data_IF_758941607053
#
_entry.id   IF_758941607053
#
_cell.length_a   1.000
_cell.length_b   1.000
_cell.length_c   1.000
_cell.angle_alpha   90.00
_cell.angle_beta   90.00
_cell.angle_gamma   90.00
#
_symmetry.space_group_name_H-M   'P 1'
#
loop_
_entity.id
_entity.type
_entity.pdbx_description
1 polymer ?
#
# COMPACT_ATOMS: atom_id res chain seq x y z
N UNK A 1 -13.36 10.36 -9.21
CA UNK A 1 -14.10 9.95 -7.95
C UNK A 1 -12.81 10.01 -6.90
N UNK A 2 -13.04 10.53 -5.81
CA UNK A 2 -11.72 10.08 -4.42
C UNK A 2 -11.65 8.83 -4.28
N UNK A 3 -10.36 8.61 -3.45
CA UNK A 3 -9.93 6.99 -3.37
C UNK A 3 -10.52 7.35 -2.00
N UNK A 4 -11.66 6.35 -1.55
CA UNK A 4 -12.14 6.33 0.16
C UNK A 4 -11.10 6.15 1.24
N UNK A 5 -11.81 6.39 2.26
CA UNK A 5 -10.74 6.27 2.94
C UNK A 5 -10.19 4.60 3.62
N UNK A 6 -11.38 3.78 3.32
CA UNK A 6 -11.37 2.62 3.99
C UNK A 6 -10.72 1.46 2.17
N UNK A 7 -10.56 2.32 0.84
CA UNK A 7 -9.83 1.78 0.33
C UNK A 7 -10.66 1.16 -1.03
N UNK A 8 -12.10 1.88 -1.46
CA UNK A 8 -13.07 2.03 -2.62
C UNK A 8 -12.05 2.84 -3.68
N UNK A 9 -11.90 2.06 -4.90
CA UNK A 9 -11.43 2.52 -6.05
C UNK A 9 -9.90 2.37 -5.99
N UNK A 10 -9.41 1.49 -4.52
CA UNK A 10 -7.99 1.30 -4.89
C UNK A 10 -7.91 0.19 -5.43
N UNK A 11 -6.63 -0.79 -6.23
CA UNK A 11 -6.38 -2.07 -6.16
C UNK A 11 -5.25 -1.87 -6.10
N UNK A 12 -4.35 -3.07 -5.18
CA UNK A 12 -3.23 -3.62 -4.95
C UNK A 12 -3.40 -4.68 -5.70
N UNK A 13 -2.51 -4.46 -6.50
CA UNK A 13 -1.71 -5.94 -7.22
C UNK A 13 -0.13 -6.34 -6.43
N UNK A 14 -0.32 -7.83 -5.87
CA UNK A 14 0.72 -7.74 -5.36
C UNK A 14 1.22 -9.63 -6.02
N UNK A 15 2.52 -9.40 -5.66
CA UNK A 15 3.00 -10.89 -6.12
C UNK A 15 4.50 -11.05 -5.87
N UNK A 16 4.77 -11.83 -6.18
CA UNK A 16 6.57 -12.15 -5.83
C UNK A 16 6.85 -11.46 -7.34
N UNK A 17 8.52 -11.22 -7.07
CA UNK A 17 9.61 -10.21 -7.94
C UNK A 17 9.35 -11.33 -9.27
N UNK A 18 9.10 -10.72 -10.58
CA UNK A 18 9.04 -12.09 -11.71
C UNK A 18 7.70 -12.95 -11.93
N UNK A 19 6.72 -12.38 -11.74
CA UNK A 19 6.07 -13.39 -11.08
C UNK A 19 4.51 -12.72 -12.85
N UNK A 20 5.71 -11.70 -13.34
CA UNK A 20 4.89 -11.34 -14.56
C UNK A 20 3.92 -9.95 -14.27
N UNK A 21 3.95 -9.29 -13.23
CA UNK A 21 3.10 -7.84 -12.35
C UNK A 21 3.20 -7.23 -13.23
N UNK A 22 4.23 -6.71 -14.10
CA UNK A 22 4.27 -5.34 -14.57
C UNK A 22 4.14 -5.94 -16.31
N UNK A 23 3.56 -7.29 -16.75
CA UNK A 23 2.23 -7.66 -17.97
C UNK A 23 1.02 -7.19 -17.60
N UNK A 24 0.80 -7.70 -16.60
CA UNK A 24 -1.12 -7.42 -15.57
C UNK A 24 -0.92 -6.28 -15.42
N UNK A 25 -0.30 -5.15 -15.31
CA UNK A 25 -0.66 -3.67 -14.96
C UNK A 25 -0.77 -3.24 -16.09
N UNK A 26 -0.29 -3.70 -17.12
CA UNK A 26 -0.40 -3.08 -18.38
C UNK A 26 -1.42 -3.42 -18.79
N UNK A 27 -2.24 -4.79 -19.09
CA UNK A 27 -3.40 -4.95 -19.16
C UNK A 27 -4.44 -4.33 -18.49
N UNK A 28 -4.32 -4.41 -17.14
CA UNK A 28 -5.24 -3.62 -16.22
C UNK A 28 -5.09 -1.84 -16.64
N UNK A 29 -4.32 -1.68 -16.53
CA UNK A 29 -3.90 -0.21 -16.87
C UNK A 29 -4.56 0.23 -18.69
N UNK A 30 -4.77 -0.52 -19.13
CA UNK A 30 -5.62 -0.14 -20.67
C UNK A 30 -6.95 -0.06 -20.68
N UNK A 31 -7.69 -0.43 -19.66
CA UNK A 31 -9.06 -0.08 -19.41
C UNK A 31 -9.52 0.97 -18.96
N UNK A 32 -10.63 1.41 -19.12
CA UNK A 32 -11.31 3.01 -19.40
C UNK A 32 -11.08 3.68 -18.27
N UNK A 33 -11.45 2.55 -16.92
CA UNK A 33 -11.68 3.09 -15.59
C UNK A 33 -9.70 2.94 -14.60
N UNK A 34 -9.11 2.92 -15.03
CA UNK A 34 -8.00 2.15 -14.42
C UNK A 34 -6.83 2.80 -14.45
N UNK A 35 -6.38 3.83 -13.98
CA UNK A 35 -5.18 4.50 -13.58
C UNK A 35 -3.93 3.70 -12.91
N UNK A 36 -2.56 3.83 -13.25
CA UNK A 36 -1.88 2.67 -13.15
C UNK A 36 -0.58 3.74 -13.03
N UNK A 37 0.74 3.67 -11.96
CA UNK A 37 2.02 4.43 -12.45
C UNK A 37 2.86 3.24 -12.01
N UNK A 38 4.48 3.15 -12.36
CA UNK A 38 5.74 2.55 -11.95
C UNK A 38 5.04 2.77 -10.63
N UNK A 39 5.37 1.60 -9.96
CA UNK A 39 5.87 1.03 -8.42
C UNK A 39 6.09 1.92 -7.76
N UNK A 40 5.15 2.13 -7.13
CA UNK A 40 4.86 3.64 -6.03
C UNK A 40 5.57 3.51 -4.52
N UNK A 41 5.81 1.85 -4.28
CA UNK A 41 6.34 1.27 -2.86
C UNK A 41 5.76 2.11 -1.40
N UNK A 42 4.72 2.95 -2.02
CA UNK A 42 3.95 3.98 -0.86
C UNK A 42 3.72 3.19 0.34
N UNK A 43 3.21 2.10 0.42
CA UNK A 43 2.52 1.02 1.64
C UNK A 43 3.66 0.57 2.27
N UNK A 44 5.02 -0.01 2.00
CA UNK A 44 5.77 -0.21 2.86
C UNK A 44 6.14 0.74 4.24
N UNK A 45 6.99 1.69 3.99
CA UNK A 45 7.50 2.75 5.49
C UNK A 45 6.56 2.68 6.21
N UNK A 46 5.15 3.39 6.09
CA UNK A 46 4.60 3.45 6.53
C UNK A 46 4.46 2.16 8.18
N UNK A 47 4.35 0.91 7.35
CA UNK A 47 3.97 -0.33 8.29
C UNK A 47 5.09 -0.56 8.41
N UNK A 48 6.05 -0.44 8.28
CA UNK A 48 7.76 -1.08 8.44
C UNK A 48 8.37 0.27 9.80
N UNK A 49 7.59 1.22 10.04
CA UNK A 49 7.61 2.59 11.09
C UNK A 49 7.65 1.75 12.42
N UNK A 50 6.41 0.89 12.57
CA UNK A 50 6.36 -0.04 13.79
C UNK A 50 6.61 -1.27 13.99
N UNK A 51 7.52 -1.96 13.04
CA UNK A 51 7.85 -3.21 12.70
C UNK A 51 9.25 -3.25 13.36
N UNK A 52 9.55 -4.37 14.33
CA UNK A 52 11.05 -4.94 15.11
C UNK A 52 11.99 -5.22 14.15
N UNK A 53 11.73 -5.44 12.94
CA UNK A 53 12.29 -6.41 12.07
C UNK A 53 12.27 -6.02 10.51
N UNK A 54 13.37 -6.69 9.75
CA UNK A 54 13.16 -5.91 8.37
C UNK A 54 13.25 -4.86 7.61
N UNK A 55 14.18 -3.79 8.45
CA UNK A 55 14.00 -2.22 8.00
C UNK A 55 15.45 -1.90 8.75
N UNK A 56 16.47 -1.95 8.64
CA UNK A 56 17.35 -0.99 9.00
C UNK A 56 17.56 0.97 8.61
N UNK A 57 18.12 1.55 9.93
CA UNK A 57 17.93 3.03 9.16
C UNK A 57 19.20 3.89 9.71
N UNK A 58 19.65 4.85 9.60
CA UNK A 58 20.73 5.90 9.36
C UNK A 58 20.01 6.49 11.23
N UNK A 59 18.63 6.69 11.66
CA UNK A 59 18.19 6.91 12.35
C UNK A 59 18.24 6.21 13.61
N UNK A 60 18.60 4.61 13.20
CA UNK A 60 18.22 3.68 14.31
C UNK A 60 16.62 3.28 14.17
N UNK A 61 16.34 2.60 13.63
CA UNK A 61 14.68 1.93 13.27
C UNK A 61 14.61 1.54 14.89
N UNK A 62 15.06 0.63 15.19
CA UNK A 62 14.74 0.47 17.02
C UNK A 62 14.29 1.74 18.20
N UNK A 63 14.72 2.78 17.90
CA UNK A 63 14.63 4.26 18.98
C UNK A 63 13.27 4.51 18.21
N UNK A 64 13.30 4.61 16.88
CA UNK A 64 12.48 5.22 16.02
C UNK A 64 10.70 4.49 16.32
N UNK A 65 11.26 3.27 16.11
CA UNK A 65 10.01 2.56 16.74
C UNK A 65 9.42 2.16 17.95
N UNK A 66 10.11 2.43 19.17
CA UNK A 66 9.86 3.09 20.41
C UNK A 66 8.85 4.55 20.69
N UNK A 67 9.80 4.89 19.83
CA UNK A 67 9.40 6.53 19.92
C UNK A 67 7.66 6.85 19.13
N UNK A 68 7.33 6.20 18.22
CA UNK A 68 6.30 5.41 17.61
C UNK A 68 5.05 5.27 18.52
N UNK A 69 5.74 3.55 18.83
CA UNK A 69 5.16 3.37 19.77
C UNK A 69 4.43 4.41 21.08
N UNK A 70 5.09 4.97 21.76
CA UNK A 70 5.11 5.34 22.90
C UNK A 70 3.98 7.00 22.33
N UNK A 71 4.08 7.14 21.29
CA UNK A 71 3.03 8.60 20.46
C UNK A 71 1.64 7.73 20.51
N UNK A 72 1.84 6.53 20.00
CA UNK A 72 0.39 6.03 19.81
C UNK A 72 0.06 5.55 21.17
N UNK A 73 0.35 5.46 22.20
CA UNK A 73 0.07 5.22 23.56
C UNK A 73 -0.78 6.67 23.62
N UNK A 74 -0.72 7.72 23.37
CA UNK A 74 -1.12 8.63 23.98
C UNK A 74 -2.84 8.43 23.13
N UNK A 75 -2.65 8.25 21.79
CA UNK A 75 -3.59 8.88 21.20
C UNK A 75 -4.94 7.95 21.51
N UNK A 76 -6.48 8.75 21.84
CA UNK A 76 -7.43 8.29 22.24
C UNK A 76 -7.90 6.60 21.89
N UNK A 77 -7.47 6.58 20.63
CA UNK A 77 -7.98 4.36 20.02
C UNK A 77 -6.52 4.24 19.78
N UNK A 78 -4.98 4.74 19.82
CA UNK A 78 -3.91 4.19 19.58
C UNK A 78 -3.78 3.83 18.74
N UNK A 79 -3.66 2.44 18.22
CA UNK A 79 -3.16 1.66 16.96
C UNK A 79 -4.40 2.11 15.59
N UNK A 80 -5.57 2.14 16.13
CA UNK A 80 -6.45 2.46 15.27
C UNK A 80 -6.52 4.14 14.80
N UNK A 81 -6.36 5.38 15.40
CA UNK A 81 -6.36 6.40 15.31
C UNK A 81 -4.87 6.46 14.45
N UNK A 82 -3.93 6.14 14.43
CA UNK A 82 -2.47 5.79 13.68
C UNK A 82 -2.96 5.03 11.93
N UNK A 83 -3.34 4.04 12.04
CA UNK A 83 -4.31 3.50 10.70
C UNK A 83 -4.98 4.26 9.72
N UNK A 84 -5.85 5.26 11.00
CA UNK A 84 -6.93 6.21 10.09
C UNK A 84 -5.98 7.58 9.76
N UNK A 85 -4.40 7.98 10.27
CA UNK A 85 -4.13 8.63 10.22
C UNK A 85 -3.20 8.26 8.70
N UNK A 86 -3.05 7.13 8.36
CA UNK A 86 -2.28 6.07 7.32
C UNK A 86 -3.29 6.37 5.99
N UNK A 87 -4.75 6.18 6.22
CA UNK A 87 -5.50 5.90 5.17
C UNK A 87 -5.84 7.73 4.86
N UNK A 88 -5.69 8.33 5.66
CA UNK A 88 -5.84 9.96 5.44
C UNK A 88 -4.78 10.30 4.56
N UNK A 89 -3.60 9.98 4.89
CA UNK A 89 -2.55 10.31 3.88
C UNK A 89 -2.51 9.41 2.69
N UNK A 90 -2.83 8.27 2.32
CA UNK A 90 -2.03 7.59 1.66
C UNK A 90 -3.06 7.63 0.50
N UNK A 91 -4.96 7.71 1.09
CA UNK A 91 -6.31 7.96 0.15
C UNK A 91 -6.09 9.12 -0.59
N UNK A 92 -5.69 10.44 0.02
CA UNK A 92 -5.14 11.77 -0.37
C UNK A 92 -3.80 11.58 -1.73
N UNK A 93 -3.32 11.09 -1.41
CA UNK A 93 -1.76 10.98 -2.38
C UNK A 93 -2.24 10.09 -3.82
N UNK A 94 -2.70 8.93 -3.37
CA UNK A 94 -3.84 8.33 -4.46
C UNK A 94 -4.88 8.84 -5.64
N UNK A 95 -5.37 10.11 -4.75
CA UNK A 95 -6.58 10.80 -5.14
C UNK A 95 -5.64 11.84 -6.17
N UNK A 96 -4.46 12.29 -5.62
CA UNK A 96 -3.90 13.32 -6.35
C UNK A 96 -3.40 12.37 -7.83
N UNK A 97 -2.84 11.43 -7.44
CA UNK A 97 -2.44 10.67 -8.63
C UNK A 97 -3.18 9.85 -9.49
N UNK A 98 -4.78 9.95 -9.22
CA UNK A 98 -6.12 9.56 -10.26
C UNK A 98 -6.45 11.30 -11.34
N UNK A 99 -5.92 12.35 -10.20
CA UNK A 99 -6.54 13.28 -10.51
C UNK A 99 -6.02 13.54 -12.16
N UNK A 100 -6.80 14.24 -13.32
CA UNK A 100 -6.78 14.39 -14.27
C UNK A 100 -6.74 13.25 -15.50
N UNK A 101 -6.65 11.82 -14.38
CA UNK A 101 -6.60 11.04 -15.84
C UNK A 101 -7.99 10.80 -16.56
N UNK A 102 -9.31 11.17 -15.95
CA UNK A 102 -9.96 10.73 -16.43
C UNK A 102 -10.69 9.10 -15.80
N UNK A 103 -9.82 8.85 -14.49
CA UNK A 103 -10.27 7.41 -14.40
C UNK A 103 -10.90 7.42 -13.33
N UNK A 104 -11.25 6.33 -13.04
CA UNK A 104 -11.97 5.93 -11.39
C UNK A 104 -11.36 4.94 -10.35
N UNK A 105 -10.50 4.37 -10.98
CA UNK A 105 -9.66 3.55 -10.07
C UNK A 105 -8.49 4.00 -9.74
N UNK A 106 -7.81 3.56 -8.99
CA UNK A 106 -6.10 3.75 -9.08
C UNK A 106 -5.68 2.13 -8.44
N UNK A 107 -4.92 1.78 -9.28
CA UNK A 107 -4.23 0.87 -9.14
C UNK A 107 -2.25 0.56 -8.54
N UNK A 108 -2.11 0.32 -7.42
CA UNK A 108 -0.74 0.31 -6.58
C UNK A 108 -0.20 -1.38 -6.89
N UNK A 109 0.80 -0.92 -7.57
CA UNK A 109 1.44 -2.46 -8.21
C UNK A 109 2.79 -2.61 -7.83
N UNK A 110 2.51 -3.04 -6.17
CA UNK A 110 4.02 -3.28 -5.66
C UNK A 110 4.38 -4.91 -5.25
N UNK A 111 5.53 -5.16 -6.08
CA UNK A 111 5.39 -6.80 -5.60
C UNK A 111 5.22 -7.05 -4.50
N UNK A 112 6.40 -6.47 -3.49
CA UNK A 112 6.87 -6.70 -2.05
C UNK A 112 6.03 -6.30 -1.12
N UNK A 113 4.54 -6.05 -1.92
CA UNK A 113 3.60 -5.75 -0.85
C UNK A 113 2.95 -6.92 -0.09
N UNK A 114 3.62 -8.57 -0.54
CA UNK A 114 3.59 -9.67 -0.07
C UNK A 114 4.08 -9.57 1.57
N UNK A 115 4.78 -8.69 1.69
CA UNK A 115 5.24 -8.17 3.05
C UNK A 115 4.61 -7.48 3.99
N UNK A 116 3.89 -7.19 3.58
CA UNK A 116 2.62 -6.16 4.15
C UNK A 116 1.08 -6.30 4.20
N UNK A 117 0.81 -7.92 3.35
CA UNK A 117 -0.62 -8.53 2.99
C UNK A 117 -1.86 -7.83 4.74
N UNK A 118 -1.50 -8.18 5.71
CA UNK A 118 -1.89 -7.77 7.07
C UNK A 118 -2.35 -6.83 7.16
N UNK A 119 -1.57 -6.28 6.76
CA UNK A 119 -1.49 -4.62 7.24
C UNK A 119 -2.27 -3.60 6.72
N UNK A 120 -2.44 -3.96 5.20
CA UNK A 120 -3.25 -2.94 3.91
C UNK A 120 -4.13 -4.02 4.05
N UNK A 121 -4.74 -5.17 4.38
CA UNK A 121 -6.15 -5.70 4.67
C UNK A 121 -6.91 -4.74 5.89
N UNK A 122 -6.13 -4.61 6.97
CA UNK A 122 -6.36 -4.03 8.39
C UNK A 122 -6.46 -2.40 7.54
N UNK A 123 -5.83 -1.65 6.75
CA UNK A 123 -5.93 -0.34 6.70
C UNK A 123 -6.56 0.06 5.72
N UNK A 124 -6.90 -1.27 4.60
CA UNK A 124 -7.52 -0.72 3.13
C UNK A 124 -8.41 -2.06 2.86
N UNK A 125 -9.27 -2.16 4.41
CA UNK A 125 -10.30 -3.49 4.00
C UNK A 125 -11.58 -3.49 2.71
N UNK A 126 -11.88 -2.54 2.17
CA UNK A 126 -12.46 -2.14 0.67
C UNK A 126 -11.89 -2.09 -0.29
N UNK A 127 -10.62 -1.98 -0.03
CA UNK A 127 -9.52 -2.32 -1.76
C UNK A 127 -9.40 -3.43 -1.95
N UNK A 128 -9.34 -3.53 -3.52
CA UNK A 128 -9.30 -4.56 -4.20
C UNK A 128 -8.11 -5.12 -4.07
N UNK A 129 -7.76 -6.35 -4.22
CA UNK A 129 -6.43 -7.10 -4.01
C UNK A 129 -6.62 -8.39 -5.22
N UNK A 130 -5.20 -8.09 -5.97
CA UNK A 130 -5.08 -9.17 -6.83
C UNK A 130 -3.70 -9.38 -6.55
N UNK A 131 -3.95 -11.02 -6.02
CA UNK A 131 -2.54 -11.71 -5.64
C UNK A 131 -2.07 -12.70 -7.63
N UNK A 132 -0.97 -12.24 -7.92
CA UNK A 132 -0.37 -12.89 -8.90
C UNK A 132 0.89 -13.87 -8.35
N UNK A 133 0.12 -15.12 -8.71
CA UNK A 133 1.37 -16.26 -8.31
C UNK A 133 2.00 -16.75 -9.86
N UNK A 134 3.14 -17.43 -9.81
CA UNK A 134 3.87 -17.97 -10.74
C UNK A 134 4.80 -19.43 -10.18
N UNK A 135 4.55 -19.90 -11.01
CA UNK A 135 5.65 -21.59 -10.97
C UNK A 135 6.62 -21.27 -10.45
N UNK A 136 7.27 -21.18 -9.07
CA UNK A 136 8.44 -21.07 -8.49
C UNK A 136 9.88 -21.74 -9.28
N UNK A 137 9.68 -22.02 -10.06
CA UNK A 137 10.77 -22.75 -10.91
C UNK A 137 10.57 -21.92 -12.28
N UNK A 138 9.98 -20.71 -12.26
CA UNK A 138 10.04 -19.76 -13.38
C UNK A 138 10.20 -18.69 -12.55
N UNK A 139 10.53 -18.65 -11.93
CA UNK A 139 10.77 -17.00 -10.94
C UNK A 139 12.25 -16.52 -10.65
#
# INVERSE_FOLDING_TARGET
MPIGLRGDNLIFLISQPRAGSTLLQRILGSHPEVHTVSEPWLMLHPFYATRAEGIDTEYSQRIARVGVGSFMEEMPNGRDDHDEGIRRMYAHLYTRALDGSGKSRFLDKTPRYYLIIPDLLRVFPEARFILLFRNPLAV
#
